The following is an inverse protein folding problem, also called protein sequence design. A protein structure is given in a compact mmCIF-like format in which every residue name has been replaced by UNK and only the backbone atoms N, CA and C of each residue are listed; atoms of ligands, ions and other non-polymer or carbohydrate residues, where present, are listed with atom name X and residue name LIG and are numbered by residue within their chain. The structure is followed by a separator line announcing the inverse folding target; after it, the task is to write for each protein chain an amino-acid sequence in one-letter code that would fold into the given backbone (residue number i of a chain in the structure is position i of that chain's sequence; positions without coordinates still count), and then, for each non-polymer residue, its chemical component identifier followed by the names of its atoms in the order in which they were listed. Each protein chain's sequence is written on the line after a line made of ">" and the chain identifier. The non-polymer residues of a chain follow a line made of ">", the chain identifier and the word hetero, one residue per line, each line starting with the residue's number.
data_IF_544569506723
#
_entry.id   IF_544569506723
#
_cell.length_a   1.000
_cell.length_b   1.000
_cell.length_c   1.000
_cell.angle_alpha   90.00
_cell.angle_beta   90.00
_cell.angle_gamma   90.00
#
_symmetry.space_group_name_H-M   'P 1'
#
loop_
_entity.id
_entity.type
_entity.pdbx_description
1 polymer ?
#
# COMPACT_ATOMS: atom_id res chain seq x y z
N UNK A 1 -6.88 -10.46 -8.16
CA UNK A 1 -6.63 -8.55 -8.92
C UNK A 1 -6.75 -7.65 -7.98
N UNK A 2 -5.09 -7.29 -7.24
CA UNK A 2 -5.60 -6.14 -6.09
C UNK A 2 -6.04 -4.90 -6.33
N UNK A 3 -6.83 -4.76 -5.39
CA UNK A 3 -7.68 -3.49 -5.30
C UNK A 3 -6.86 -2.27 -5.02
N UNK A 4 -5.72 -2.56 -4.60
CA UNK A 4 -4.88 -1.68 -3.68
C UNK A 4 -3.39 -1.94 -4.39
N UNK A 5 -2.86 -0.98 -4.23
CA UNK A 5 -1.67 -0.61 -5.40
C UNK A 5 -0.84 -0.02 -4.10
N UNK A 6 0.91 -0.23 -3.28
CA UNK A 6 1.53 0.01 -2.78
C UNK A 6 2.77 1.03 -3.17
N UNK A 7 3.14 2.20 -3.00
CA UNK A 7 4.12 2.98 -3.38
C UNK A 7 4.84 3.36 -2.31
N UNK A 8 6.08 3.04 -1.92
CA UNK A 8 6.83 3.57 -0.74
C UNK A 8 7.24 5.28 -1.50
N UNK A 9 7.43 5.82 -0.85
CA UNK A 9 7.93 7.44 -0.95
C UNK A 9 8.42 7.58 0.00
N UNK A 10 9.73 8.52 0.11
CA UNK A 10 10.73 8.38 0.87
C UNK A 10 10.52 8.41 2.17
N UNK A 11 9.32 8.85 2.73
CA UNK A 11 9.29 8.84 4.17
C UNK A 11 7.79 8.24 4.69
N UNK A 12 7.25 7.83 3.77
CA UNK A 12 5.67 6.90 3.76
C UNK A 12 5.29 5.87 2.81
N UNK A 13 3.86 4.94 3.08
CA UNK A 13 3.68 4.12 1.95
C UNK A 13 2.60 5.39 1.36
N UNK A 14 2.19 5.05 0.32
CA UNK A 14 0.76 5.83 -0.44
C UNK A 14 0.15 4.34 -0.87
N UNK A 15 -1.04 3.92 -0.54
CA UNK A 15 -2.26 2.95 -0.94
C UNK A 15 -2.62 4.03 -2.01
N UNK A 16 -2.75 3.24 -3.18
CA UNK A 16 -3.68 3.58 -4.47
C UNK A 16 -5.28 2.52 -4.34
N UNK A 17 -5.99 3.32 -4.29
CA UNK A 17 -7.05 2.33 -4.62
C UNK A 17 -7.66 2.33 -6.05
N UNK A 18 -7.44 1.04 -6.93
CA UNK A 18 -7.46 0.86 -8.33
C UNK A 18 -9.31 1.39 -8.19
N UNK A 19 -10.11 1.16 -7.50
CA UNK A 19 -11.48 1.47 -8.10
C UNK A 19 -11.85 2.40 -8.16
N UNK A 20 -11.77 3.79 -7.33
CA UNK A 20 -11.56 4.92 -7.43
C UNK A 20 -10.66 5.77 -7.79
N UNK A 21 -8.85 5.41 -7.67
CA UNK A 21 -8.21 5.92 -8.20
C UNK A 21 -7.53 7.14 -6.96
N UNK A 22 -8.03 6.80 -5.43
CA UNK A 22 -7.83 7.57 -4.69
C UNK A 22 -6.30 7.38 -4.03
N UNK A 23 -5.54 8.44 -3.78
CA UNK A 23 -4.23 8.07 -2.99
C UNK A 23 -4.37 8.56 -1.84
N UNK A 24 -4.05 7.22 -1.06
CA UNK A 24 -4.35 7.86 0.95
C UNK A 24 -2.79 7.00 1.27
N UNK A 25 -1.78 8.34 2.16
CA UNK A 25 -0.97 7.70 2.87
C UNK A 25 -1.17 7.15 4.00
N UNK A 26 -0.40 5.71 4.53
CA UNK A 26 -0.44 4.78 4.96
C UNK A 26 0.30 5.18 6.27
N UNK A 27 0.14 5.18 7.60
CA UNK A 27 0.34 5.71 9.00
C UNK A 27 2.07 4.82 9.24
N UNK A 28 2.93 5.63 9.46
CA UNK A 28 3.78 4.91 9.65
C UNK A 28 4.25 4.05 10.76
N UNK A 29 3.55 3.37 11.42
CA UNK A 29 3.14 2.26 12.06
C UNK A 29 3.10 1.03 11.55
N UNK A 30 2.72 1.47 9.79
CA UNK A 30 2.00 0.68 9.01
C UNK A 30 3.17 0.02 8.73
N UNK A 31 4.06 0.75 7.78
CA UNK A 31 4.99 0.13 7.07
C UNK A 31 6.18 -0.50 7.95
N UNK A 32 6.43 -0.98 9.18
CA UNK A 32 7.12 -1.87 9.60
C UNK A 32 6.53 -2.92 9.80
N UNK A 33 5.10 -3.18 9.89
CA UNK A 33 4.03 -4.47 9.81
C UNK A 33 4.07 -4.97 8.38
N UNK A 34 4.01 -4.07 7.24
CA UNK A 34 4.13 -4.46 5.94
C UNK A 34 4.60 -5.18 5.50
N UNK A 35 5.76 -5.69 5.88
CA UNK A 35 6.90 -6.52 5.64
C UNK A 35 6.78 -8.27 5.87
N UNK A 36 5.61 -8.51 6.41
CA UNK A 36 5.57 -9.47 7.12
C UNK A 36 4.08 -10.17 6.92
N UNK A 37 3.17 -9.42 7.42
CA UNK A 37 1.50 -10.04 7.38
C UNK A 37 1.08 -9.30 6.55
N UNK A 38 1.08 -8.23 5.91
CA UNK A 38 0.31 -7.57 4.98
C UNK A 38 -0.61 -6.70 5.57
N UNK A 39 -1.12 -5.40 4.90
CA UNK A 39 -1.44 -4.57 5.68
C UNK A 39 -3.34 -4.32 5.22
N UNK A 40 -4.04 -4.38 6.50
CA UNK A 40 -5.72 -3.95 6.18
C UNK A 40 -5.89 -3.09 5.38
N UNK A 41 -6.09 -2.45 3.82
CA UNK A 41 -6.26 -0.63 4.27
C UNK A 41 -7.77 -0.49 3.41
N UNK A 42 -8.42 0.41 4.07
CA UNK A 42 -9.86 0.83 3.47
C UNK A 42 -9.46 1.97 2.77
N UNK A 43 -10.92 2.45 1.94
CA UNK A 43 -10.37 3.60 0.52
C UNK A 43 -11.30 4.59 1.61
N UNK A 44 -10.46 5.44 1.86
CA UNK A 44 -11.47 6.89 2.45
C UNK A 44 -12.82 7.32 1.60
N UNK A 45 -12.54 6.76 0.30
CA UNK A 45 -13.57 7.90 -0.73
C UNK A 45 -15.07 6.67 -1.41
N UNK A 46 -14.04 5.43 -1.40
CA UNK A 46 -15.16 3.69 -1.80
C UNK A 46 -15.22 2.98 -0.55
N UNK A 47 -16.12 2.44 -0.49
CA UNK A 47 -16.63 0.80 0.26
C UNK A 47 -15.50 -0.30 -0.10
N UNK A 48 -14.62 0.49 -0.61
CA UNK A 48 -13.47 -0.70 -1.50
C UNK A 48 -12.55 -1.36 -0.16
N UNK A 49 -12.28 -2.52 0.56
CA UNK A 49 -11.29 -2.69 1.49
C UNK A 49 -10.51 -3.82 1.03
N UNK A 50 -9.08 -3.87 1.16
CA UNK A 50 -8.48 -5.19 0.78
C UNK A 50 -7.56 -5.38 2.21
N UNK A 51 -7.83 -7.20 2.79
CA UNK A 51 -7.66 -7.61 4.30
C UNK A 51 -5.85 -7.61 4.27
N UNK A 52 -5.67 -7.97 3.53
CA UNK A 52 -3.63 -8.02 3.01
C UNK A 52 -2.79 -7.41 1.83
N UNK A 53 -2.63 -6.29 2.22
CA UNK A 53 -2.25 -5.76 0.67
C UNK A 53 -0.88 -5.88 1.79
N UNK A 54 0.25 -6.17 -0.15
CA UNK A 54 1.63 -6.57 0.58
C UNK A 54 2.19 -5.25 -0.50
N UNK A 55 3.31 -4.47 0.11
CA UNK A 55 4.44 -3.74 -0.44
C UNK A 55 4.66 -4.64 -2.11
N UNK A 56 4.54 -4.12 -2.60
CA UNK A 56 4.67 -4.61 -4.40
C UNK A 56 6.38 -4.79 -4.06
N UNK A 57 6.81 -5.48 -3.84
CA UNK A 57 8.23 -5.66 -4.01
C UNK A 57 9.83 -5.78 -5.02
N UNK A 58 9.07 -4.81 -5.55
CA UNK A 58 9.54 -4.03 -6.88
C UNK A 58 9.63 -2.73 -7.16
N UNK A 59 10.52 -1.98 -6.48
CA UNK A 59 11.14 -0.46 -6.14
C UNK A 59 12.45 0.15 -5.88
N UNK A 60 13.12 -1.47 -5.67
CA UNK A 60 14.24 -1.20 -5.21
C UNK A 60 14.64 -2.23 -6.19
N UNK A 61 15.32 -1.26 -7.73
CA UNK A 61 15.65 -2.43 -8.53
C UNK A 61 17.32 -3.09 -7.60
N UNK A 62 17.55 -4.41 -8.11
CA UNK A 62 18.87 -4.99 -7.81
C UNK A 62 19.97 -3.85 -7.58
N UNK A 63 20.75 -3.70 -6.59
CA UNK A 63 21.81 -3.06 -6.95
C UNK A 63 22.74 -4.09 -8.22
N UNK A 64 23.11 -3.38 -9.28
CA UNK A 64 23.97 -3.79 -9.98
C UNK A 64 25.50 -3.62 -9.64
#
# INVERSE_FOLDING_TARGET
>A
MDMFTLTQTSDRWIACCRACGHEQALPETSAIELSAEGVAIQCERCPSQEPCVYPTENAAAPID
#
